data_IF_115045797422
#
_entry.id   IF_115045797422
#
_cell.length_a   1.000
_cell.length_b   1.000
_cell.length_c   1.000
_cell.angle_alpha   90.00
_cell.angle_beta   90.00
_cell.angle_gamma   90.00
#
_symmetry.space_group_name_H-M   'P 1'
#
loop_
_entity.id
_entity.type
_entity.pdbx_description
1 polymer ?
#
# COMPACT_ATOMS: atom_id res chain seq x y z
N UNK A 1 5.53 14.21 -37.00
CA UNK A 1 4.41 15.26 -35.96
C UNK A 1 4.23 14.97 -34.29
N UNK A 2 3.60 14.04 -34.55
CA UNK A 2 3.68 12.91 -33.22
C UNK A 2 4.43 12.60 -32.51
N UNK A 3 5.80 11.69 -33.15
CA UNK A 3 6.97 11.34 -32.65
C UNK A 3 7.74 12.82 -32.30
N UNK A 4 7.53 13.64 -32.44
CA UNK A 4 8.39 15.52 -32.01
C UNK A 4 7.70 15.96 -31.00
N UNK A 5 6.26 15.89 -30.64
CA UNK A 5 5.43 16.33 -29.87
C UNK A 5 5.17 15.29 -28.30
N UNK A 6 5.15 14.21 -28.34
CA UNK A 6 5.33 13.10 -27.18
C UNK A 6 6.04 12.19 -27.54
N UNK A 7 7.37 11.76 -27.41
CA UNK A 7 7.99 10.69 -27.99
C UNK A 7 7.39 9.26 -26.76
N UNK A 8 6.55 10.16 -25.21
CA UNK A 8 6.11 9.09 -24.58
C UNK A 8 5.18 8.47 -24.89
N UNK A 9 4.26 8.53 -25.69
CA UNK A 9 3.58 8.05 -26.34
C UNK A 9 2.95 6.68 -26.60
N UNK A 10 4.19 6.37 -27.21
CA UNK A 10 4.70 5.26 -27.85
C UNK A 10 5.12 3.91 -26.92
N UNK A 11 5.83 4.66 -26.47
CA UNK A 11 6.12 3.85 -24.88
C UNK A 11 4.63 3.25 -24.16
N UNK A 12 4.14 4.10 -23.64
CA UNK A 12 2.83 4.20 -23.16
C UNK A 12 1.85 2.97 -23.53
N UNK A 13 1.91 3.48 -25.13
CA UNK A 13 0.97 2.27 -26.31
C UNK A 13 1.08 1.02 -25.94
N UNK A 14 2.37 0.62 -26.04
CA UNK A 14 3.01 -0.81 -25.72
C UNK A 14 2.86 -1.39 -24.84
N UNK A 15 2.97 -0.38 -23.67
CA UNK A 15 2.80 -1.36 -22.18
C UNK A 15 1.68 -1.15 -22.02
N UNK A 16 0.25 -0.59 -22.40
CA UNK A 16 -1.07 -0.73 -22.55
C UNK A 16 -1.14 -1.84 -23.47
N UNK A 17 -0.69 -2.34 -24.56
CA UNK A 17 -0.87 -3.15 -25.24
C UNK A 17 -0.54 -4.81 -24.47
N UNK A 18 0.76 -4.54 -23.56
CA UNK A 18 1.39 -5.91 -22.76
C UNK A 18 0.28 -6.02 -21.43
N UNK A 19 0.52 -4.96 -20.63
CA UNK A 19 -0.75 -5.14 -19.94
C UNK A 19 -1.80 -5.28 -19.74
N UNK A 20 -2.70 -5.42 -21.22
CA UNK A 20 -4.57 -6.18 -22.08
C UNK A 20 -3.84 -7.62 -22.08
N UNK A 21 -2.55 -7.66 -22.84
CA UNK A 21 -2.44 -9.15 -22.86
C UNK A 21 -2.73 -9.83 -21.69
N UNK A 22 -1.25 -9.33 -20.18
CA UNK A 22 -1.55 -10.19 -19.08
C UNK A 22 -2.99 -9.90 -18.67
N UNK A 23 -3.54 -9.30 -19.03
CA UNK A 23 -4.98 -9.16 -18.11
C UNK A 23 -5.55 -10.13 -19.13
N UNK A 24 -5.53 -10.22 -20.21
CA UNK A 24 -6.76 -11.30 -21.09
C UNK A 24 -6.19 -12.83 -21.04
N UNK A 25 -4.70 -12.83 -21.11
CA UNK A 25 -4.34 -14.34 -21.54
C UNK A 25 -4.36 -14.92 -19.58
N UNK A 26 -4.01 -14.45 -18.56
CA UNK A 26 -3.63 -14.57 -17.54
C UNK A 26 -4.67 -14.52 -16.40
N UNK A 27 -4.73 -12.96 -15.81
CA UNK A 27 -5.88 -12.69 -15.16
C UNK A 27 -7.13 -13.19 -14.98
N UNK A 28 -7.67 -13.05 -16.69
CA UNK A 28 -9.08 -13.70 -16.70
C UNK A 28 -9.97 -14.78 -15.93
N UNK A 29 -8.49 -15.74 -17.09
CA UNK A 29 -8.90 -17.24 -16.62
C UNK A 29 -8.62 -17.46 -14.88
N UNK A 30 -7.97 -16.71 -14.23
CA UNK A 30 -7.67 -16.83 -13.02
C UNK A 30 -8.80 -16.23 -11.86
N UNK A 31 -9.39 -15.00 -12.10
CA UNK A 31 -10.46 -14.27 -11.73
C UNK A 31 -11.86 -15.30 -11.81
N UNK A 32 -11.81 -16.19 -12.75
CA UNK A 32 -13.68 -17.05 -12.95
C UNK A 32 -12.44 -18.46 -12.19
N UNK A 33 -11.21 -18.97 -12.10
CA UNK A 33 -11.37 -19.51 -10.72
C UNK A 33 -11.43 -19.48 -9.67
N UNK A 34 -11.23 -17.90 -9.33
CA UNK A 34 -11.29 -17.06 -7.79
C UNK A 34 -12.99 -17.31 -7.57
N UNK A 35 -13.84 -17.06 -8.40
CA UNK A 35 -15.60 -17.08 -8.74
C UNK A 35 -15.54 -18.59 -8.32
N UNK A 36 -14.93 -19.07 -8.90
CA UNK A 36 -15.20 -20.56 -8.36
C UNK A 36 -15.06 -21.56 -7.25
N UNK A 37 -14.35 -20.27 -6.63
CA UNK A 37 -13.98 -20.83 -5.43
C UNK A 37 -13.03 -21.73 -4.82
N UNK A 38 -11.79 -21.77 -5.62
CA UNK A 38 -10.66 -23.14 -5.60
C UNK A 38 -8.95 -21.99 -5.33
N UNK A 39 -9.15 -20.91 -5.20
CA UNK A 39 -7.84 -20.07 -4.90
C UNK A 39 -8.28 -19.57 -3.35
N UNK A 40 -7.31 -19.96 -2.47
CA UNK A 40 -7.67 -19.55 -1.15
C UNK A 40 -7.68 -17.90 -1.08
N UNK A 41 -8.53 -17.60 0.29
CA UNK A 41 -8.88 -15.50 -0.08
C UNK A 41 -7.98 -14.96 -0.03
N UNK A 42 -6.83 -15.20 0.59
CA UNK A 42 -5.51 -14.06 0.64
C UNK A 42 -4.98 -14.19 -1.44
N UNK A 43 -5.19 -15.65 -1.74
CA UNK A 43 -4.34 -15.58 -3.33
C UNK A 43 -5.61 -14.51 -4.14
N UNK A 44 -6.91 -15.03 -3.90
CA UNK A 44 -7.67 -14.67 -4.66
C UNK A 44 -7.98 -12.58 -4.27
N UNK A 45 -7.91 -11.98 -3.26
CA UNK A 45 -7.40 -11.04 -2.81
C UNK A 45 -6.24 -10.16 -4.03
N UNK A 46 -5.00 -10.97 -3.80
CA UNK A 46 -4.46 -10.61 -4.89
C UNK A 46 -4.56 -10.91 -6.13
N UNK A 47 -4.91 -11.58 -7.12
CA UNK A 47 -5.23 -11.45 -8.24
C UNK A 47 -6.86 -10.31 -8.10
N UNK A 48 -7.72 -10.39 -7.72
CA UNK A 48 -8.37 -9.24 -7.71
C UNK A 48 -7.93 -7.96 -8.00
N UNK A 49 -6.64 -7.21 -6.70
CA UNK A 49 -5.85 -6.38 -6.51
C UNK A 49 -5.11 -6.31 -7.83
N UNK A 50 -4.46 -7.26 -8.41
CA UNK A 50 -3.83 -6.59 -9.86
C UNK A 50 -4.57 -6.29 -10.73
N UNK A 51 -5.62 -7.39 -10.97
CA UNK A 51 -6.37 -6.99 -11.91
C UNK A 51 -7.19 -5.44 -11.99
N UNK A 52 -7.60 -5.05 -11.00
CA UNK A 52 -8.03 -3.93 -10.83
C UNK A 52 -6.85 -2.72 -11.29
N UNK A 53 -5.71 -3.14 -10.54
CA UNK A 53 -4.57 -1.99 -10.73
C UNK A 53 -4.39 -2.08 -12.32
N UNK A 54 -4.21 -3.05 -12.94
CA UNK A 54 -3.69 -2.73 -14.02
C UNK A 54 -4.88 -2.51 -15.33
N UNK A 55 -6.17 -2.72 -14.80
CA UNK A 55 -7.49 -2.35 -15.52
C UNK A 55 -7.64 -0.51 -15.28
N UNK A 56 -7.07 -0.31 -14.22
CA UNK A 56 -6.75 1.20 -13.57
C UNK A 56 -5.94 1.88 -14.35
N UNK A 57 -4.71 1.19 -14.69
CA UNK A 57 -3.57 1.82 -15.29
C UNK A 57 -3.80 1.83 -17.12
N UNK A 58 -4.24 0.68 -17.69
CA UNK A 58 -4.92 0.57 -19.09
C UNK A 58 -5.84 1.91 -19.60
N UNK A 59 -7.09 2.18 -18.47
CA UNK A 59 -7.91 3.30 -18.49
C UNK A 59 -7.35 4.51 -18.26
N UNK A 60 -6.47 4.67 -17.26
CA UNK A 60 -5.71 6.46 -17.03
C UNK A 60 -4.80 6.45 -18.67
N UNK A 61 -4.43 5.22 -19.15
CA UNK A 61 -3.20 5.71 -20.37
C UNK A 61 -4.16 5.88 -21.49
N UNK A 62 -5.59 5.31 -21.78
CA UNK A 62 -6.53 5.56 -22.89
C UNK A 62 -7.10 7.07 -22.73
N UNK A 63 -7.00 7.64 -21.40
CA UNK A 63 -7.85 9.14 -21.05
C UNK A 63 -6.67 9.98 -21.46
N UNK A 64 -5.18 9.07 -21.23
CA UNK A 64 -4.25 10.52 -21.86
C UNK A 64 -4.22 10.27 -23.28
N UNK A 65 -4.38 8.91 -23.81
CA UNK A 65 -4.71 9.15 -25.38
C UNK A 65 -6.06 10.06 -26.31
N UNK A 66 -7.18 9.80 -25.25
CA UNK A 66 -8.45 10.37 -25.73
C UNK A 66 -7.52 12.28 -25.38
N UNK A 67 -7.35 12.60 -24.28
CA UNK A 67 -6.83 14.32 -24.51
C UNK A 67 -5.83 14.09 -25.13
N UNK A 68 -4.74 13.71 -25.69
CA UNK A 68 -3.70 13.65 -26.64
C UNK A 68 -4.47 13.70 -28.03
N UNK A 69 -5.33 13.25 -28.81
CA UNK A 69 -6.57 13.00 -29.49
C UNK A 69 -7.20 14.77 -29.74
N UNK A 70 -7.61 14.87 -28.66
CA UNK A 70 -8.24 16.28 -28.37
C UNK A 70 -7.18 17.85 -28.96
N UNK A 71 -5.84 17.37 -29.01
CA UNK A 71 -4.82 18.77 -28.98
C UNK A 71 -5.31 19.19 -27.81
N UNK A 72 -5.39 18.56 -26.72
CA UNK A 72 -5.61 19.32 -25.31
C UNK A 72 -4.29 19.52 -25.12
N UNK A 73 -3.66 20.34 -23.57
CA UNK A 73 -2.38 20.43 -23.32
C UNK A 73 -2.39 19.67 -21.99
N UNK A 74 -1.74 18.35 -22.38
CA UNK A 74 -1.55 17.32 -20.97
C UNK A 74 -0.84 17.75 -19.74
N UNK A 75 0.10 18.45 -19.97
CA UNK A 75 1.29 18.81 -18.96
C UNK A 75 1.01 19.70 -17.84
N UNK A 76 -0.41 20.33 -17.49
CA UNK A 76 -0.84 20.35 -16.52
C UNK A 76 -1.97 19.37 -15.73
N UNK A 77 -2.34 18.51 -17.03
CA UNK A 77 -3.65 17.71 -16.04
C UNK A 77 -2.98 16.18 -14.66
N UNK A 78 -3.72 15.71 -14.07
CA UNK A 78 -3.42 15.01 -13.17
C UNK A 78 -3.15 13.51 -13.46
N UNK A 79 -3.70 13.65 -14.28
CA UNK A 79 -3.18 11.76 -15.43
C UNK A 79 -1.74 11.82 -15.25
N UNK A 80 -1.24 12.39 -15.83
CA UNK A 80 0.19 11.93 -16.02
C UNK A 80 0.57 11.88 -14.47
N UNK A 81 0.63 12.41 -13.45
CA UNK A 81 0.75 12.47 -11.86
C UNK A 81 0.37 10.73 -11.35
N UNK A 82 -1.18 10.17 -12.22
CA UNK A 82 -1.71 9.59 -11.76
C UNK A 82 -1.36 8.06 -11.84
N UNK A 83 -0.60 8.24 -13.90
CA UNK A 83 -0.18 7.36 -14.50
C UNK A 83 1.08 7.02 -13.58
N UNK A 84 2.01 7.70 -13.51
CA UNK A 84 3.06 7.88 -12.67
C UNK A 84 3.05 6.89 -11.32
N UNK A 85 1.93 7.32 -10.75
CA UNK A 85 1.56 6.90 -9.29
C UNK A 85 1.24 5.30 -9.67
N UNK A 86 0.87 4.81 -10.70
CA UNK A 86 0.51 3.75 -10.83
C UNK A 86 1.43 2.89 -11.55
N UNK A 87 2.53 3.32 -12.29
CA UNK A 87 3.68 2.86 -12.37
C UNK A 87 4.60 2.73 -11.16
N UNK A 88 4.29 2.81 -10.17
CA UNK A 88 5.03 2.76 -8.89
C UNK A 88 4.64 1.85 -8.09
N UNK A 89 3.47 1.88 -7.92
CA UNK A 89 2.82 0.99 -7.10
C UNK A 89 2.66 -0.43 -8.24
N UNK A 90 3.01 -0.83 -9.39
CA UNK A 90 3.84 -1.78 -9.81
C UNK A 90 4.56 -2.28 -9.65
N UNK A 91 5.53 -1.12 -9.62
CA UNK A 91 7.16 -1.40 -9.37
C UNK A 91 6.96 -2.39 -7.89
N UNK A 92 6.32 -1.50 -6.79
CA UNK A 92 6.10 -1.98 -5.19
C UNK A 92 5.67 -3.76 -5.50
N UNK A 93 4.64 -4.36 -6.44
CA UNK A 93 4.34 -5.28 -7.00
C UNK A 93 5.05 -6.54 -7.54
N UNK A 94 6.31 -6.20 -8.22
CA UNK A 94 7.36 -7.03 -8.35
C UNK A 94 7.69 -8.03 -7.97
N UNK A 95 8.34 -7.82 -6.50
CA UNK A 95 8.56 -8.87 -5.80
C UNK A 95 7.65 -9.93 -5.16
N UNK A 96 6.27 -9.92 -4.68
CA UNK A 96 5.32 -10.30 -5.05
C UNK A 96 4.71 -11.24 -6.06
N UNK A 97 5.25 -10.28 -7.03
CA UNK A 97 4.83 -11.28 -8.72
C UNK A 97 5.62 -12.51 -8.70
N UNK A 98 7.41 -11.91 -8.58
CA UNK A 98 8.30 -13.14 -8.43
C UNK A 98 8.09 -13.86 -7.76
N UNK A 99 7.58 -14.06 -6.61
CA UNK A 99 7.24 -15.36 -5.54
C UNK A 99 6.15 -16.27 -6.07
N UNK A 100 4.92 -15.56 -6.59
CA UNK A 100 3.56 -16.24 -6.94
C UNK A 100 3.77 -16.63 -8.43
N UNK A 101 4.97 -16.16 -9.10
CA UNK A 101 4.84 -16.38 -10.92
C UNK A 101 4.87 -18.09 -10.99
N UNK A 102 5.38 -18.75 -10.14
CA UNK A 102 5.57 -20.23 -10.50
C UNK A 102 4.28 -21.29 -9.80
N UNK A 103 3.39 -20.41 -8.73
CA UNK A 103 2.30 -21.06 -8.24
C UNK A 103 1.25 -20.21 -9.59
N UNK A 104 1.48 -19.51 -9.98
CA UNK A 104 -0.06 -18.80 -11.13
C UNK A 104 0.31 -19.57 -12.13
N UNK A 105 1.81 -20.22 -12.97
CA UNK A 105 1.68 -20.81 -14.30
C UNK A 105 1.32 -22.12 -14.27
N UNK A 106 1.20 -22.92 -12.71
CA UNK A 106 1.02 -24.61 -12.49
C UNK A 106 -0.16 -23.79 -12.57
N UNK A 107 -1.04 -22.87 -11.72
CA UNK A 107 -2.88 -23.09 -11.77
C UNK A 107 -3.58 -22.59 -13.14
N UNK A 108 -2.45 -21.94 -14.54
CA UNK A 108 -2.90 -21.37 -15.54
C UNK A 108 -2.86 -22.61 -16.39
N UNK A 109 -1.51 -23.52 -16.37
CA UNK A 109 -1.76 -25.16 -16.95
C UNK A 109 -2.61 -25.92 -16.24
N UNK A 110 -3.16 -25.64 -14.92
CA UNK A 110 -4.27 -26.84 -14.31
C UNK A 110 -5.54 -26.03 -15.62
N UNK A 111 -5.87 -25.22 -15.21
CA UNK A 111 -6.82 -24.67 -16.46
C UNK A 111 -6.99 -24.92 -17.56
N UNK A 112 -6.02 -24.61 -18.30
CA UNK A 112 -5.78 -25.27 -20.10
C UNK A 112 -5.54 -26.78 -20.13
N UNK A 113 -5.67 -27.73 -19.43
CA UNK A 113 -5.64 -29.22 -19.16
C UNK A 113 -7.00 -29.11 -18.94
N UNK A 114 -8.21 -28.49 -18.18
CA UNK A 114 -9.72 -28.37 -17.93
C UNK A 114 -9.34 -29.22 -16.79
N UNK A 115 -8.23 -29.64 -16.14
CA UNK A 115 -8.29 -29.77 -14.46
C UNK A 115 -8.89 -29.18 -13.49
N UNK A 116 -9.73 -28.68 -12.75
CA UNK A 116 -10.09 -28.00 -11.53
C UNK A 116 -9.17 -28.36 -9.94
N UNK A 117 -8.73 -27.25 -9.92
CA UNK A 117 -7.78 -27.82 -8.87
C UNK A 117 -8.62 -27.97 -7.80
N UNK A 118 -8.02 -29.47 -7.02
CA UNK A 118 -8.77 -30.13 -5.82
C UNK A 118 -7.75 -29.03 -4.49
N UNK A 119 -9.08 -28.38 -3.78
CA UNK A 119 -8.34 -28.16 -2.71
C UNK A 119 -7.23 -28.41 -1.37
N UNK A 120 -7.29 -29.52 -2.20
CA UNK A 120 -6.59 -30.28 -0.91
C UNK A 120 -4.84 -30.16 -1.16
N UNK A 121 -4.29 -29.58 -2.48
CA UNK A 121 -3.14 -29.93 -2.95
C UNK A 121 -2.14 -28.95 -2.75
N UNK A 122 -2.47 -27.94 -2.01
CA UNK A 122 -2.41 -26.37 -1.49
C UNK A 122 -1.99 -26.59 -0.23
N UNK A 123 -2.08 -27.59 0.15
CA UNK A 123 -1.58 -27.47 1.68
C UNK A 123 -0.05 -27.74 2.20
N UNK A 124 0.51 -28.20 1.18
CA UNK A 124 2.09 -28.69 1.26
C UNK A 124 3.40 -27.60 1.25
N UNK A 125 3.07 -26.17 2.38
CA UNK A 125 4.43 -25.62 2.60
C UNK A 125 3.93 -24.12 3.42
N UNK A 126 3.62 -24.59 4.61
CA UNK A 126 3.94 -23.94 5.81
C UNK A 126 5.02 -23.18 6.12
N UNK A 127 5.00 -22.58 5.57
CA UNK A 127 6.30 -21.54 5.87
C UNK A 127 5.80 -20.67 6.98
N UNK A 128 6.62 -20.39 8.00
CA UNK A 128 6.17 -19.84 9.75
C UNK A 128 6.31 -18.52 8.99
N UNK A 129 4.52 -18.02 8.77
CA UNK A 129 4.60 -16.26 9.18
C UNK A 129 4.54 -16.31 10.83
N UNK A 130 5.80 -16.40 11.69
CA UNK A 130 5.78 -15.69 12.64
C UNK A 130 6.09 -14.44 12.77
N UNK A 131 5.60 -13.05 12.58
CA UNK A 131 6.36 -11.35 12.80
C UNK A 131 6.88 -11.33 13.88
N UNK A 132 8.04 -11.72 14.15
CA UNK A 132 9.01 -11.11 15.02
C UNK A 132 9.82 -10.47 14.72
N UNK A 133 9.15 -8.83 14.47
CA UNK A 133 10.33 -8.12 14.48
C UNK A 133 11.59 -8.26 15.65
N UNK A 134 12.56 -8.75 14.81
CA UNK A 134 13.81 -8.67 15.88
C UNK A 134 14.94 -8.83 15.04
N UNK A 135 15.99 -8.28 15.08
CA UNK A 135 17.57 -7.91 14.49
C UNK A 135 18.14 -8.41 13.49
N UNK A 136 17.90 -8.09 12.26
CA UNK A 136 19.00 -9.05 11.02
C UNK A 136 20.51 -9.79 11.55
N UNK A 137 20.53 -11.30 11.59
CA UNK A 137 21.68 -11.88 11.96
C UNK A 137 21.62 -12.36 10.36
N UNK A 138 22.00 -11.77 9.07
CA UNK A 138 21.95 -12.50 8.14
C UNK A 138 23.32 -13.98 7.99
N UNK A 139 22.23 -14.85 8.19
CA UNK A 139 23.01 -16.63 8.02
C UNK A 139 22.75 -16.37 6.76
N UNK A 140 24.25 -16.56 5.74
CA UNK A 140 24.44 -16.54 4.04
C UNK A 140 24.19 -18.42 3.92
N UNK A 141 23.10 -18.26 3.56
CA UNK A 141 23.13 -20.04 2.37
C UNK A 141 24.23 -19.90 1.93
N UNK A 142 24.78 -21.07 2.10
CA UNK A 142 25.94 -22.10 1.34
C UNK A 142 25.22 -22.19 -0.01
N UNK A 143 24.89 -21.51 -0.95
CA UNK A 143 25.12 -22.84 -2.33
C UNK A 143 26.70 -23.10 -3.20
N UNK A 144 26.56 -23.86 -3.74
CA UNK A 144 27.84 -24.47 -3.92
C UNK A 144 27.42 -24.04 -5.13
N UNK A 145 28.45 -23.51 -6.02
CA UNK A 145 28.84 -23.47 -7.27
C UNK A 145 30.24 -22.38 -7.93
N UNK A 146 31.26 -23.27 -8.12
CA UNK A 146 33.06 -22.66 -8.39
C UNK A 146 32.75 -21.15 -9.03
N UNK A 147 33.84 -20.84 -8.91
CA UNK A 147 34.48 -19.05 -10.01
C UNK A 147 34.01 -18.18 -9.27
N UNK A 148 33.91 -18.09 -8.04
CA UNK A 148 34.22 -15.95 -7.91
C UNK A 148 35.02 -15.67 -7.65
N UNK A 149 35.83 -15.01 -9.12
CA UNK A 149 37.08 -14.12 -8.85
C UNK A 149 37.72 -13.28 -7.93
N UNK A 150 38.30 -13.77 -7.18
CA UNK A 150 38.69 -13.53 -5.64
C UNK A 150 39.05 -11.70 -5.65
N UNK A 151 39.20 -10.85 -7.08
CA UNK A 151 39.82 -9.49 -7.05
C UNK A 151 38.30 -9.15 -7.05
N UNK A 152 37.25 -9.11 -7.60
CA UNK A 152 35.88 -8.67 -8.01
C UNK A 152 35.22 -8.76 -6.53
N UNK A 153 35.61 -9.90 -5.52
CA UNK A 153 34.94 -9.58 -4.16
C UNK A 153 35.68 -8.29 -3.62
N UNK A 154 37.14 -7.64 -3.80
CA UNK A 154 37.42 -6.97 -2.98
C UNK A 154 37.38 -5.63 -3.52
N UNK A 155 36.89 -5.38 -4.94
CA UNK A 155 36.65 -4.62 -5.57
C UNK A 155 35.49 -3.91 -5.38
N UNK A 156 34.05 -5.14 -4.99
CA UNK A 156 33.02 -4.48 -4.46
C UNK A 156 33.10 -4.37 -3.07
N UNK A 157 33.82 -4.49 -2.12
CA UNK A 157 33.66 -4.16 -0.94
C UNK A 157 34.88 -2.71 -0.87
N UNK A 158 35.16 -2.42 -1.69
CA UNK A 158 36.25 -1.03 -1.73
C UNK A 158 35.08 -0.03 -1.93
N UNK A 159 34.44 -0.20 -3.44
CA UNK A 159 33.23 0.30 -3.77
C UNK A 159 32.09 0.90 -2.85
N UNK A 160 31.59 -0.06 -1.95
CA UNK A 160 30.76 -0.37 -0.84
C UNK A 160 31.17 0.67 -0.12
N UNK A 161 32.73 0.96 0.61
CA UNK A 161 33.27 1.46 1.45
C UNK A 161 33.29 2.90 1.11
N UNK A 162 33.97 3.37 -0.23
CA UNK A 162 33.93 4.67 -1.10
C UNK A 162 32.44 5.60 -0.89
N UNK A 163 31.34 4.47 -1.34
CA UNK A 163 30.09 5.05 -1.38
C UNK A 163 29.09 5.36 -0.06
N UNK A 164 29.41 4.69 0.85
CA UNK A 164 29.04 5.02 2.29
C UNK A 164 30.20 5.90 2.64
N UNK A 165 31.10 6.69 2.20
CA UNK A 165 31.83 8.00 2.37
C UNK A 165 31.26 8.71 2.07
N UNK A 166 31.15 9.09 0.87
CA UNK A 166 30.90 9.95 -0.16
C UNK A 166 28.78 10.15 0.27
N UNK A 167 27.83 9.30 0.77
CA UNK A 167 26.81 9.29 1.57
C UNK A 167 27.16 10.12 2.75
N UNK A 168 28.12 9.95 3.25
CA UNK A 168 28.30 10.73 4.62
C UNK A 168 28.73 12.04 4.52
N UNK A 169 29.68 12.21 3.29
CA UNK A 169 30.04 13.55 3.05
C UNK A 169 29.26 14.52 2.49
N UNK A 170 27.80 13.80 1.59
CA UNK A 170 26.76 14.38 0.84
C UNK A 170 25.59 15.05 2.18
N UNK A 171 25.70 13.81 3.14
CA UNK A 171 24.40 14.21 4.52
C UNK A 171 25.19 15.69 4.93
N UNK A 172 26.66 15.29 5.42
CA UNK A 172 27.32 16.38 6.36
C UNK A 172 27.10 17.80 5.21
N UNK A 173 27.46 18.07 3.83
CA UNK A 173 26.81 19.63 3.12
C UNK A 173 25.55 19.61 3.19
N UNK A 174 24.71 19.10 3.32
CA UNK A 174 23.00 19.19 3.50
C UNK A 174 23.10 19.72 5.00
N UNK A 175 23.58 19.59 5.79
CA UNK A 175 23.47 20.14 7.31
C UNK A 175 24.17 21.45 7.32
N UNK A 176 25.08 21.45 6.54
CA UNK A 176 25.79 22.49 6.25
C UNK A 176 25.22 23.93 5.92
N UNK A 177 23.80 23.78 5.48
CA UNK A 177 23.92 24.49 3.97
C UNK A 177 22.60 25.30 5.02
N UNK A 178 22.04 25.13 6.09
CA UNK A 178 21.09 26.61 7.15
C UNK A 178 21.52 27.97 6.51
N UNK A 179 21.61 28.37 5.43
CA UNK A 179 22.05 29.73 5.18
C UNK A 179 21.00 30.06 6.29
N UNK A 180 21.34 31.32 6.82
CA UNK A 180 20.81 31.97 7.99
C UNK A 180 19.97 33.17 6.77
N UNK A 181 18.75 33.11 7.21
CA UNK A 181 17.38 33.39 6.31
C UNK A 181 17.33 35.24 7.06
N UNK A 182 18.21 35.83 7.20
CA UNK A 182 18.55 36.73 7.08
C UNK A 182 17.32 37.97 6.28
N UNK A 183 15.83 37.46 6.84
CA UNK A 183 14.83 38.21 6.12
C UNK A 183 15.03 39.52 5.57
N UNK A 184 14.28 39.60 4.38
CA UNK A 184 14.47 41.49 3.55
C UNK A 184 14.48 42.55 4.69
N UNK A 185 15.98 43.05 4.51
CA UNK A 185 16.56 44.17 5.11
C UNK A 185 17.44 43.97 6.20
N UNK A 186 18.03 43.26 6.43
CA UNK A 186 19.13 42.80 7.42
C UNK A 186 19.07 43.11 9.16
N UNK A 187 17.82 43.68 9.02
CA UNK A 187 17.43 43.64 10.42
C UNK A 187 17.29 42.49 11.21
N UNK A 188 17.29 41.77 12.22
CA UNK A 188 17.21 40.47 13.10
C UNK A 188 16.16 40.90 13.79
N UNK A 189 14.69 40.00 12.89
CA UNK A 189 13.31 40.01 13.55
C UNK A 189 13.29 39.00 14.71
N UNK A 190 12.40 39.69 15.79
CA UNK A 190 11.97 39.10 16.84
C UNK A 190 11.31 37.21 16.17
N UNK A 191 12.18 36.27 16.78
CA UNK A 191 11.65 35.20 16.69
C UNK A 191 10.12 34.82 17.29
N UNK A 192 9.28 33.82 17.03
CA UNK A 192 7.89 33.21 17.51
C UNK A 192 7.92 33.04 19.45
N UNK A 193 9.37 31.77 18.99
CA UNK A 193 9.78 32.08 20.81
C UNK A 193 9.75 33.19 21.69
N UNK A 194 10.64 33.89 21.43
CA UNK A 194 10.85 35.30 21.89
C UNK A 194 9.64 36.25 21.75
N UNK A 195 8.98 36.23 21.22
CA UNK A 195 7.16 36.95 21.10
C UNK A 195 5.74 36.16 22.20
N UNK A 196 6.43 34.56 21.98
CA UNK A 196 5.46 34.62 22.65
C UNK A 196 5.60 34.19 24.38
N UNK A 197 6.68 33.90 24.64
CA UNK A 197 7.29 33.67 25.77
C UNK A 197 6.26 32.09 26.32
N UNK A 198 6.56 31.51 25.91
CA UNK A 198 5.74 29.83 26.03
C UNK A 198 6.23 29.35 27.00
N UNK A 199 7.62 29.20 27.18
CA UNK A 199 8.60 28.75 27.72
C UNK A 199 8.08 26.96 27.75
N UNK A 200 8.37 26.11 28.36
CA UNK A 200 8.91 24.95 28.42
C UNK A 200 7.42 23.96 29.18
N UNK A 201 6.01 24.17 28.13
CA UNK A 201 4.94 24.27 28.44
C UNK A 201 4.80 22.45 27.91
N UNK A 202 4.32 21.38 28.44
CA UNK A 202 4.11 20.02 27.69
C UNK A 202 2.70 20.07 26.14
N UNK A 203 3.10 19.13 25.59
CA UNK A 203 2.46 18.90 24.37
C UNK A 203 1.04 19.33 24.63
N UNK A 204 0.08 19.40 24.53
CA UNK A 204 -1.26 19.60 24.70
C UNK A 204 -2.08 18.92 23.06
N UNK A 205 -3.14 17.98 23.39
CA UNK A 205 -3.72 17.88 22.39
C UNK A 205 -4.64 18.37 21.50
N UNK A 206 -4.41 18.02 20.26
CA UNK A 206 -5.41 19.35 18.94
C UNK A 206 -6.74 19.93 19.57
N UNK A 207 -7.54 18.60 19.94
CA UNK A 207 -9.05 18.83 20.43
C UNK A 207 -8.94 19.43 22.04
N UNK A 208 -7.71 19.64 22.83
CA UNK A 208 -7.45 20.67 23.66
C UNK A 208 -7.62 22.07 23.90
N UNK A 209 -7.12 22.59 22.61
CA UNK A 209 -7.35 23.69 21.80
C UNK A 209 -8.74 24.26 21.73
N UNK A 210 -9.94 23.44 21.22
CA UNK A 210 -11.24 24.00 21.71
C UNK A 210 -12.04 23.49 22.28
N UNK A 211 -12.85 24.25 22.99
CA UNK A 211 -13.62 23.95 24.03
C UNK A 211 -14.30 22.96 23.46
N UNK A 212 -15.52 23.67 22.47
CA UNK A 212 -16.16 22.77 21.95
C UNK A 212 -16.06 21.60 21.36
N UNK A 213 -14.74 21.04 20.83
CA UNK A 213 -14.56 20.17 20.03
C UNK A 213 -14.35 18.59 21.16
N UNK A 214 -14.04 19.12 21.94
CA UNK A 214 -13.53 18.36 23.34
C UNK A 214 -14.68 18.03 24.30
N UNK A 215 -15.73 18.89 24.19
CA UNK A 215 -17.13 18.22 24.61
C UNK A 215 -17.92 17.75 23.39
N UNK A 216 -17.79 17.98 22.64
CA UNK A 216 -18.50 16.84 20.86
C UNK A 216 -17.84 15.69 21.40
N UNK A 217 -16.38 14.95 21.59
CA UNK A 217 -15.76 14.42 21.74
C UNK A 217 -15.95 13.46 23.09
N UNK A 218 -16.28 14.09 24.39
CA UNK A 218 -16.53 13.79 25.29
C UNK A 218 -17.48 13.03 25.40
N UNK A 219 -18.76 13.85 24.90
CA UNK A 219 -20.25 13.00 24.77
C UNK A 219 -20.40 12.09 23.56
N UNK A 220 -19.64 12.24 22.88
CA UNK A 220 -19.88 11.33 22.01
C UNK A 220 -19.12 9.68 22.34
N UNK A 221 -17.93 9.85 22.99
CA UNK A 221 -17.58 8.58 23.96
C UNK A 221 -18.78 8.33 25.12
N UNK A 222 -18.98 9.28 25.59
CA UNK A 222 -19.75 8.84 27.01
C UNK A 222 -20.87 7.97 26.30
N UNK A 223 -21.77 8.26 25.33
CA UNK A 223 -22.62 8.00 24.35
C UNK A 223 -22.55 6.28 24.14
N UNK A 224 -21.14 6.08 23.61
CA UNK A 224 -20.55 4.86 23.40
C UNK A 224 -20.14 3.92 24.56
N UNK A 225 -20.02 4.57 25.63
CA UNK A 225 -20.04 3.63 27.05
C UNK A 225 -20.72 3.36 27.34
N UNK A 226 -22.20 4.21 27.10
CA UNK A 226 -23.53 3.85 28.03
C UNK A 226 -23.65 3.04 26.85
N UNK A 227 -24.00 2.87 25.90
CA UNK A 227 -24.37 1.26 24.80
C UNK A 227 -24.07 0.24 25.22
N UNK A 228 -22.51 0.48 25.98
CA UNK A 228 -22.16 -0.95 26.52
C UNK A 228 -22.47 -1.57 27.32
N UNK A 229 -23.18 -0.37 28.80
CA UNK A 229 -23.46 -1.13 29.68
C UNK A 229 -25.01 -1.39 29.93
N UNK A 230 -26.09 -0.29 28.85
CA UNK A 230 -27.15 -0.44 29.27
C UNK A 230 -27.60 -0.74 27.56
N UNK A 231 -28.31 -1.90 27.53
CA UNK A 231 -28.95 -1.56 25.82
C UNK A 231 -29.89 -0.34 25.75
N UNK A 232 -30.00 0.09 24.97
CA UNK A 232 -30.96 1.70 24.29
C UNK A 232 -32.26 0.43 24.12
N UNK A 233 -33.36 1.50 24.19
CA UNK A 233 -34.59 1.08 23.49
C UNK A 233 -34.65 1.38 21.80
N UNK A 234 -34.94 0.05 20.61
CA UNK A 234 -34.68 -0.28 19.25
C UNK A 234 -36.33 -0.17 19.03
N UNK A 235 -36.72 0.02 17.52
CA UNK A 235 -37.95 0.12 17.49
C UNK A 235 -37.94 -0.25 16.49
N UNK A 236 -38.77 -2.20 16.38
CA UNK A 236 -38.80 -2.25 14.64
C UNK A 236 -39.39 -1.73 13.37
N UNK A 237 -38.69 -1.20 12.87
CA UNK A 237 -38.78 -0.46 11.62
C UNK A 237 -39.06 -1.23 10.66
N UNK A 238 -38.68 -2.92 10.01
CA UNK A 238 -39.01 -3.88 9.16
C UNK A 238 -38.82 -5.27 10.43
N UNK A 239 -39.31 -6.02 9.36
CA UNK A 239 -39.78 -7.27 9.98
C UNK A 239 -38.87 -7.95 10.62
N UNK A 240 -38.98 -8.81 11.57
CA UNK A 240 -38.13 -9.86 12.53
C UNK A 240 -37.12 -10.53 12.00
N UNK A 241 -36.10 -10.58 11.53
CA UNK A 241 -35.04 -11.21 11.07
C UNK A 241 -34.25 -12.11 11.59
N UNK A 242 -34.27 -12.08 13.19
CA UNK A 242 -33.22 -12.79 14.13
C UNK A 242 -32.37 -11.68 14.84
N UNK A 243 -32.01 -12.51 16.04
CA UNK A 243 -30.73 -11.54 16.22
C UNK A 243 -29.40 -11.14 15.61
N UNK A 244 -29.51 -10.52 15.77
CA UNK A 244 -27.61 -10.14 14.85
C UNK A 244 -26.38 -10.49 15.57
N UNK A 245 -26.44 -10.05 17.02
CA UNK A 245 -25.38 -10.53 17.98
C UNK A 245 -25.14 -12.16 18.74
N UNK A 246 -26.06 -12.56 18.02
CA UNK A 246 -26.60 -14.01 18.70
C UNK A 246 -27.01 -14.01 19.97
N UNK A 247 -27.88 -15.05 20.36
CA UNK A 247 -28.50 -15.85 21.24
C UNK A 247 -27.83 -16.48 22.60
N UNK A 248 -28.04 -15.94 23.81
CA UNK A 248 -27.04 -17.04 24.63
C UNK A 248 -27.58 -17.32 25.71
N UNK A 249 -28.23 -18.72 25.54
CA UNK A 249 -28.99 -19.75 26.34
C UNK A 249 -28.73 -19.81 27.93
N UNK A 250 -27.34 -19.76 28.18
CA UNK A 250 -26.95 -19.53 29.60
C UNK A 250 -27.12 -18.50 30.45
N UNK A 251 -26.97 -17.21 29.86
CA UNK A 251 -27.20 -15.75 30.77
C UNK A 251 -28.59 -15.47 30.84
N UNK A 252 -28.86 -15.35 32.38
CA UNK A 252 -30.00 -14.68 32.90
C UNK A 252 -29.37 -13.03 32.93
N UNK A 253 -30.30 -11.96 32.90
CA UNK A 253 -29.91 -10.33 33.09
C UNK A 253 -31.15 -10.08 33.96
N UNK A 254 -32.06 -10.61 34.69
CA UNK A 254 -33.01 -10.14 35.09
C UNK A 254 -32.56 -9.99 36.59
N UNK A 255 -33.75 -8.40 37.24
CA UNK A 255 -33.27 -8.18 38.39
C UNK A 255 -33.67 -9.32 39.74
N UNK A 256 -33.29 -10.26 40.30
CA UNK A 256 -33.41 -10.71 41.49
C UNK A 256 -34.60 -9.74 42.74
N UNK A 257 -35.56 -10.37 42.44
CA UNK A 257 -36.40 -9.05 43.96
C UNK A 257 -36.22 -10.51 45.05
N UNK A 258 -35.80 -9.55 46.73
CA UNK A 258 -35.34 -10.15 47.93
C UNK A 258 -36.80 -10.12 49.03
#
# INVERSE_FOLDING_TARGET
ILSRDSPELFELLNEMKTKLREIVDCLNPLLDLVKQGHIPDEGAKYIELKHKLYLTYCINIAFYLRLKAQQASVKDHPVIARIVQLRTLMKELEPTDSRLEEDIETLLAMHKNGELPNASMVQTKKSNLKVHFAAKSKKRKHTDKEDIDPLAYYEEVKMKKMKAKEMKEMTARYYQADEEDNGEGGKRAITYKISKNKGLTARKKKQERNPRVKLKKKYSKAVIKRKSQVRAVVNEETRYGGETTGIRSQLSRSIKIK
#
